data_IF_444319194265
#
_entry.id   IF_444319194265
#
_cell.length_a   1.000
_cell.length_b   1.000
_cell.length_c   1.000
_cell.angle_alpha   90.00
_cell.angle_beta   90.00
_cell.angle_gamma   90.00
#
_symmetry.space_group_name_H-M   'P 1'
#
loop_
_entity.id
_entity.type
_entity.pdbx_description
1 polymer ?
#
# COMPACT_ATOMS: atom_id res chain seq x y z
N UNK A 1 -12.89 19.31 5.46
CA UNK A 1 -11.77 18.47 4.60
C UNK A 1 -11.90 16.65 4.28
N UNK A 2 -11.53 16.32 3.59
CA UNK A 2 -10.97 14.86 2.96
C UNK A 2 -10.68 14.11 3.71
N UNK A 3 -10.72 12.57 3.78
CA UNK A 3 -10.47 11.95 4.70
C UNK A 3 -9.76 10.41 4.28
N UNK A 4 -8.40 10.16 4.82
CA UNK A 4 -7.50 8.91 4.38
C UNK A 4 -7.22 8.29 5.17
N UNK A 5 -7.39 7.02 5.01
CA UNK A 5 -6.50 5.71 5.63
C UNK A 5 -6.15 5.13 4.80
N UNK A 6 -4.72 4.97 5.49
CA UNK A 6 -3.49 4.53 4.84
C UNK A 6 -3.09 3.44 5.61
N UNK A 7 -3.36 2.17 5.42
CA UNK A 7 -2.73 0.68 6.26
C UNK A 7 -1.26 0.77 5.67
N UNK A 8 -0.81 0.41 7.10
CA UNK A 8 1.00 0.14 7.27
C UNK A 8 1.29 1.70 7.48
N UNK A 9 0.83 2.92 7.89
CA UNK A 9 1.05 4.29 7.50
C UNK A 9 1.88 4.69 8.21
N UNK A 10 2.69 3.95 9.06
CA UNK A 10 3.45 4.64 10.36
C UNK A 10 4.73 4.76 9.87
N UNK A 11 5.49 3.88 9.10
CA UNK A 11 6.67 3.47 8.54
C UNK A 11 7.16 3.81 6.89
N UNK A 12 8.20 4.12 6.61
CA UNK A 12 8.51 3.79 4.85
C UNK A 12 7.92 4.09 4.12
N UNK A 13 7.36 3.57 2.88
CA UNK A 13 6.50 4.50 1.92
C UNK A 13 5.00 4.66 2.44
N UNK A 14 4.70 4.02 3.49
CA UNK A 14 3.32 4.31 4.07
C UNK A 14 3.40 5.69 5.15
N UNK A 15 4.53 6.14 5.64
CA UNK A 15 4.79 7.44 6.51
C UNK A 15 4.97 8.59 5.49
N UNK A 16 5.87 8.38 3.91
CA UNK A 16 5.70 9.04 3.22
C UNK A 16 4.16 9.77 2.65
N UNK A 17 3.24 8.56 2.32
CA UNK A 17 1.75 8.66 1.90
C UNK A 17 0.82 9.21 2.50
N UNK A 18 1.53 9.05 4.14
CA UNK A 18 0.87 9.89 5.12
C UNK A 18 0.92 11.47 5.11
N UNK A 19 2.31 11.97 5.14
CA UNK A 19 2.55 12.97 4.99
C UNK A 19 2.14 14.02 3.88
N UNK A 20 2.54 13.16 2.33
CA UNK A 20 1.97 13.87 1.65
C UNK A 20 0.50 14.41 1.33
N UNK A 21 -0.62 13.10 1.80
CA UNK A 21 -1.70 13.30 2.15
C UNK A 21 -2.10 14.49 2.89
N UNK A 22 -1.26 14.49 4.30
CA UNK A 22 -1.61 15.30 4.95
C UNK A 22 -1.50 17.07 4.61
N UNK A 23 -0.16 17.24 3.77
CA UNK A 23 0.65 18.36 3.17
C UNK A 23 -0.80 18.76 1.92
N UNK A 24 -1.38 18.24 1.69
CA UNK A 24 -2.44 18.23 0.78
C UNK A 24 -4.03 18.47 1.50
N UNK A 25 -4.37 18.82 2.32
CA UNK A 25 -5.41 18.81 3.01
C UNK A 25 -6.25 17.90 3.75
N UNK A 26 -5.69 16.48 3.81
CA UNK A 26 -6.35 15.26 4.13
C UNK A 26 -6.09 15.42 5.54
N UNK A 27 -7.55 15.16 6.48
CA UNK A 27 -7.10 14.15 7.50
C UNK A 27 -6.83 12.75 7.46
N UNK A 28 -5.87 12.59 7.88
CA UNK A 28 -4.80 10.97 7.42
C UNK A 28 -5.70 10.12 8.85
N UNK A 29 -5.80 8.50 8.54
CA UNK A 29 -6.09 7.85 9.67
C UNK A 29 -4.90 6.64 9.16
N UNK A 30 -3.88 6.89 10.78
CA UNK A 30 -2.67 5.94 10.29
C UNK A 30 -2.80 5.12 10.82
N UNK A 31 -2.93 3.70 10.47
CA UNK A 31 -2.78 2.19 10.77
C UNK A 31 -1.54 1.44 10.68
N UNK A 32 -1.80 1.07 11.59
CA UNK A 32 -0.47 0.19 12.61
C UNK A 32 -0.59 -0.92 12.65
N UNK A 33 -0.03 -1.85 13.29
CA UNK A 33 -0.24 -3.16 14.01
C UNK A 33 1.10 -3.12 14.85
N UNK A 34 1.92 -3.26 15.05
CA UNK A 34 3.19 -3.63 15.90
C UNK A 34 4.14 -2.03 16.23
N UNK A 35 3.74 -1.33 15.34
CA UNK A 35 4.27 0.41 15.22
C UNK A 35 3.78 1.55 16.09
N UNK A 36 3.05 1.23 16.88
CA UNK A 36 2.04 2.06 17.78
C UNK A 36 2.92 3.24 17.84
N UNK A 37 3.91 3.45 18.88
CA UNK A 37 5.08 4.42 19.22
C UNK A 37 5.07 5.53 18.03
N UNK A 38 5.77 4.75 16.72
CA UNK A 38 5.89 5.69 15.63
C UNK A 38 5.25 6.03 15.13
N UNK A 39 3.72 5.01 15.36
CA UNK A 39 2.38 6.11 14.53
C UNK A 39 2.28 7.22 15.31
N UNK A 40 2.08 7.28 16.57
CA UNK A 40 2.18 7.83 17.67
C UNK A 40 2.40 9.68 17.69
N UNK A 41 3.86 9.14 17.11
CA UNK A 41 4.70 10.09 16.75
C UNK A 41 4.53 11.11 15.67
N UNK A 42 4.69 10.43 14.65
CA UNK A 42 3.96 10.75 13.28
C UNK A 42 2.21 11.38 13.60
N UNK A 43 1.59 10.99 14.37
CA UNK A 43 0.20 11.67 14.35
C UNK A 43 0.09 12.94 15.48
N UNK A 44 1.26 12.83 16.65
CA UNK A 44 1.77 14.08 17.03
C UNK A 44 2.50 15.28 15.94
N UNK A 45 3.36 14.89 15.42
CA UNK A 45 3.83 15.43 14.53
C UNK A 45 2.89 16.46 13.72
N UNK A 46 2.33 15.95 12.98
CA UNK A 46 1.22 16.08 12.01
C UNK A 46 0.02 17.24 12.77
N UNK A 47 -0.51 16.46 13.66
CA UNK A 47 -1.38 17.24 14.73
C UNK A 47 -0.91 18.82 15.19
N UNK A 48 0.30 18.60 15.45
CA UNK A 48 1.33 20.09 15.75
C UNK A 48 1.23 21.13 14.27
N UNK A 49 1.55 20.60 13.45
CA UNK A 49 1.24 21.29 12.23
C UNK A 49 -0.32 21.90 11.74
N UNK A 50 -1.67 20.96 12.24
CA UNK A 50 -2.80 21.14 11.69
C UNK A 50 -3.42 20.42 13.06
N UNK A 51 -4.28 21.02 13.69
CA UNK A 51 -4.97 20.67 14.78
C UNK A 51 -6.18 19.24 14.15
N UNK A 52 -6.37 18.30 14.90
CA UNK A 52 -7.18 17.04 14.67
C UNK A 52 -7.43 16.46 13.24
N UNK A 53 -5.68 16.36 12.59
CA UNK A 53 -6.01 16.56 10.98
C UNK A 53 -4.80 14.66 10.94
N UNK A 54 -4.67 14.10 11.93
CA UNK A 54 -4.02 13.22 12.14
C UNK A 54 -4.60 12.06 13.61
N UNK A 55 -4.99 11.29 13.10
CA UNK A 55 -5.30 10.04 14.51
C UNK A 55 -4.64 8.45 13.96
N UNK A 56 -4.61 7.98 15.09
CA UNK A 56 -3.97 6.47 14.90
C UNK A 56 -4.87 5.20 15.19
N UNK A 57 -4.74 3.89 14.23
CA UNK A 57 -5.45 3.24 14.50
C UNK A 57 -4.39 1.84 14.82
N UNK A 58 -5.11 0.76 15.62
CA UNK A 58 -3.86 -0.33 15.57
C UNK A 58 -5.07 -1.14 15.62
N UNK A 59 -4.90 -2.12 14.25
CA UNK A 59 -5.72 -3.53 13.97
C UNK A 59 -4.06 -4.08 13.83
N UNK A 60 -4.88 -5.70 14.10
CA UNK A 60 -4.15 -6.95 13.17
C UNK A 60 -4.81 -7.15 12.11
N UNK A 61 -4.33 -6.77 10.87
CA UNK A 61 -4.91 -7.00 9.64
C UNK A 61 -4.96 -8.82 9.14
N UNK A 62 -4.01 -9.42 10.00
CA UNK A 62 -4.00 -10.85 9.85
C UNK A 62 -5.46 -11.64 10.55
N UNK A 63 -6.50 -10.63 11.46
CA UNK A 63 -7.64 -11.21 11.99
C UNK A 63 -8.67 -10.68 11.37
N UNK A 64 -9.53 -11.20 10.41
CA UNK A 64 -10.61 -11.10 10.52
C UNK A 64 -11.93 -10.11 10.91
N UNK A 65 -11.98 -10.25 12.20
CA UNK A 65 -12.90 -9.67 13.09
C UNK A 65 -12.14 -8.62 12.98
N UNK A 66 -10.73 -7.83 13.51
CA UNK A 66 -10.31 -6.87 13.93
C UNK A 66 -10.61 -5.97 12.40
N UNK A 67 -10.24 -6.20 11.21
CA UNK A 67 -10.49 -5.92 9.91
C UNK A 67 -12.17 -5.27 10.58
N UNK A 68 -13.16 -6.19 10.61
CA UNK A 68 -14.54 -5.32 10.45
C UNK A 68 -14.56 -4.99 11.47
N UNK A 69 -13.95 -4.93 12.94
CA UNK A 69 -13.95 -3.60 14.16
C UNK A 69 -13.80 -2.01 13.18
N UNK A 70 -12.48 -2.02 12.53
CA UNK A 70 -12.12 -1.16 12.18
C UNK A 70 -12.94 -0.64 11.23
N UNK A 71 -13.64 -1.26 10.40
CA UNK A 71 -14.29 -0.73 9.49
C UNK A 71 -16.06 -0.21 9.91
N UNK A 72 -15.76 -0.83 10.73
CA UNK A 72 -17.41 -0.34 11.58
C UNK A 72 -17.03 1.09 11.97
N UNK A 73 -16.02 1.20 12.92
CA UNK A 73 -15.78 2.81 13.19
C UNK A 73 -15.06 3.67 12.28
N UNK A 74 -15.07 3.42 11.29
CA UNK A 74 -14.86 4.41 10.43
C UNK A 74 -15.67 5.54 9.54
N UNK A 75 -16.01 6.72 9.76
CA UNK A 75 -17.66 7.40 9.67
C UNK A 75 -17.45 7.90 8.71
N UNK A 76 -16.77 9.09 7.91
CA UNK A 76 -16.27 9.35 6.68
C UNK A 76 -15.16 9.12 5.88
N UNK A 77 -14.74 8.74 4.94
CA UNK A 77 -13.48 7.93 4.37
C UNK A 77 -13.59 9.01 2.37
N UNK A 78 -12.93 9.66 2.18
CA UNK A 78 -12.36 9.74 0.86
C UNK A 78 -11.22 8.87 -0.03
N UNK A 79 -10.46 8.74 0.70
CA UNK A 79 -9.54 7.45 -0.04
C UNK A 79 -9.05 6.53 0.99
N UNK A 80 -9.11 5.32 0.42
CA UNK A 80 -8.06 4.01 1.40
C UNK A 80 -6.63 3.66 0.25
N UNK A 81 -5.78 3.46 0.86
CA UNK A 81 -4.64 3.47 0.82
C UNK A 81 -4.03 2.05 1.05
N UNK A 82 -4.40 1.04 0.25
CA UNK A 82 -3.96 -0.25 0.87
C UNK A 82 -2.32 -0.60 0.29
N UNK A 83 -1.73 -0.38 1.78
CA UNK A 83 -0.08 0.02 1.46
C UNK A 83 0.41 -1.60 2.81
N UNK A 84 -0.32 -1.48 3.66
CA UNK A 84 0.46 -2.69 4.81
C UNK A 84 0.76 -4.02 3.24
N UNK A 85 1.95 -4.29 4.03
CA UNK A 85 2.31 -5.39 3.18
C UNK A 85 3.67 -6.72 4.36
N UNK A 86 3.67 -7.77 4.20
CA UNK A 86 4.94 -8.30 4.44
C UNK A 86 5.26 -9.27 3.28
N UNK A 87 7.10 -9.04 3.60
CA UNK A 87 7.55 -9.09 2.22
C UNK A 87 8.61 -10.09 2.70
N UNK A 88 8.94 -11.46 2.89
CA UNK A 88 9.81 -12.61 2.94
C UNK A 88 10.34 -13.34 2.15
N UNK A 89 11.23 -13.99 2.08
CA UNK A 89 11.67 -15.32 1.35
C UNK A 89 10.26 -16.80 1.34
N UNK A 90 10.18 -17.23 0.40
CA UNK A 90 9.19 -18.27 0.96
C UNK A 90 9.79 -19.54 -0.43
N UNK A 91 10.84 -19.88 0.01
CA UNK A 91 11.49 -21.51 -0.59
C UNK A 91 10.15 -22.25 -1.16
N UNK A 92 10.11 -22.50 -2.71
CA UNK A 92 9.02 -23.76 -3.08
C UNK A 92 9.28 -24.73 -2.16
N UNK A 93 10.19 -25.13 -1.74
CA UNK A 93 10.28 -26.73 -1.28
C UNK A 93 9.95 -26.53 -0.17
N UNK A 94 10.46 -25.33 0.93
CA UNK A 94 10.44 -25.07 2.62
C UNK A 94 8.93 -23.85 3.03
N UNK A 95 8.02 -23.55 1.51
CA UNK A 95 6.70 -22.96 2.18
C UNK A 95 6.02 -24.26 3.25
N UNK A 96 5.58 -23.32 4.11
CA UNK A 96 4.34 -23.67 5.00
C UNK A 96 3.18 -23.16 4.52
N UNK A 97 2.17 -23.90 5.32
CA UNK A 97 0.60 -23.12 5.56
C UNK A 97 0.73 -21.56 6.10
N UNK A 98 1.27 -21.86 7.21
CA UNK A 98 1.78 -20.57 8.14
C UNK A 98 1.83 -19.15 7.13
N UNK A 99 3.13 -19.23 6.08
CA UNK A 99 3.86 -18.37 5.36
C UNK A 99 2.90 -18.26 4.51
N UNK A 100 2.02 -19.25 3.24
CA UNK A 100 1.38 -18.89 2.77
C UNK A 100 0.17 -18.12 3.76
N UNK A 101 -0.57 -18.27 4.88
CA UNK A 101 -1.70 -17.76 5.46
C UNK A 101 -1.40 -15.91 6.07
N UNK A 102 0.20 -15.91 6.27
CA UNK A 102 0.33 -15.05 6.67
C UNK A 102 0.69 -13.77 5.54
N UNK A 103 1.31 -14.12 4.59
CA UNK A 103 1.32 -13.30 3.29
C UNK A 103 0.15 -12.89 2.49
N UNK A 104 -0.72 -14.17 2.46
CA UNK A 104 -2.14 -13.71 1.92
C UNK A 104 -3.25 -13.18 2.50
N UNK A 105 -3.35 -13.17 3.80
CA UNK A 105 -4.28 -12.44 4.87
C UNK A 105 -3.52 -11.16 4.50
N UNK A 106 -2.20 -10.84 4.76
CA UNK A 106 -1.96 -9.36 4.88
C UNK A 106 -1.60 -8.93 3.58
N UNK A 107 -1.68 -9.62 2.78
CA UNK A 107 -1.02 -8.38 1.24
C UNK A 107 -2.36 -8.95 0.37
N UNK A 108 -3.19 -10.07 0.54
CA UNK A 108 -4.54 -9.71 -0.40
C UNK A 108 -6.00 -10.06 0.46
N UNK A 109 -6.27 -10.85 1.47
CA UNK A 109 -7.59 -10.47 1.96
C UNK A 109 -7.38 -9.23 2.57
N UNK A 110 -6.79 -8.72 3.30
CA UNK A 110 -6.72 -7.59 4.18
C UNK A 110 -7.69 -6.52 3.00
N UNK A 111 -6.07 -5.90 2.65
CA UNK A 111 -6.99 -4.96 1.17
C UNK A 111 -8.79 -5.35 0.52
N UNK A 112 -9.02 -6.47 0.39
CA UNK A 112 -10.20 -6.85 -0.52
C UNK A 112 -11.05 -6.26 0.93
N UNK A 113 -11.20 -7.22 2.78
CA UNK A 113 -12.01 -7.08 3.12
C UNK A 113 -12.25 -5.08 3.52
N UNK A 114 -11.20 -4.70 3.54
CA UNK A 114 -10.83 -3.19 4.30
C UNK A 114 -11.92 -2.28 2.87
N UNK A 115 -11.89 -3.00 1.38
CA UNK A 115 -12.06 -2.25 0.29
C UNK A 115 -14.18 -2.13 0.30
N UNK A 116 -14.28 -3.42 0.73
CA UNK A 116 -15.48 -4.03 1.18
C UNK A 116 -16.40 -3.76 1.90
N UNK A 117 -15.57 -3.60 3.09
CA UNK A 117 -16.04 -3.07 4.70
C UNK A 117 -16.40 -1.66 4.50
N UNK A 118 -15.68 -0.77 3.75
CA UNK A 118 -15.31 0.87 3.80
C UNK A 118 -16.00 1.12 2.23
N UNK A 119 -16.75 -0.15 0.96
CA UNK A 119 -17.46 0.65 -0.13
C UNK A 119 -18.91 1.40 -0.14
N UNK A 120 -19.18 1.21 1.06
CA UNK A 120 -20.47 2.44 1.09
C UNK A 120 -20.11 3.57 1.48
N UNK A 121 -19.17 4.15 2.39
CA UNK A 121 -18.63 5.20 3.09
C UNK A 121 -17.99 6.32 1.50
N UNK A 122 -16.99 5.09 1.55
CA UNK A 122 -15.93 5.66 -0.25
C UNK A 122 -17.49 5.75 -0.80
N UNK A 123 -18.27 5.30 -1.35
CA UNK A 123 -19.50 5.52 -2.25
C UNK A 123 -19.69 6.68 -2.26
N UNK A 124 -20.28 7.29 -0.73
CA UNK A 124 -21.43 8.45 -0.61
C UNK A 124 -20.58 9.54 -0.61
N UNK A 125 -19.16 9.70 -0.42
CA UNK A 125 -17.78 10.48 -0.88
C UNK A 125 -17.39 10.63 -2.44
N UNK A 126 -17.80 9.60 -3.12
CA UNK A 126 -17.48 9.86 -4.39
C UNK A 126 -15.79 9.44 -4.28
N UNK A 127 -15.41 8.34 -3.60
CA UNK A 127 -13.88 8.07 -3.15
C UNK A 127 -13.35 7.39 -4.16
N UNK A 128 -11.84 7.10 -3.44
CA UNK A 128 -11.20 6.21 -4.12
C UNK A 128 -10.46 5.16 -3.47
N UNK A 129 -9.63 4.44 -4.02
CA UNK A 129 -8.95 3.20 -3.50
C UNK A 129 -7.79 3.40 -4.25
N UNK A 130 -6.52 3.62 -3.44
CA UNK A 130 -5.32 2.99 -4.15
C UNK A 130 -4.32 1.73 -3.93
N UNK A 131 -4.30 1.04 -4.33
CA UNK A 131 -3.39 -0.68 -3.72
C UNK A 131 -2.04 -0.71 -4.09
N UNK A 132 -0.79 -0.75 -2.96
CA UNK A 132 0.62 -0.48 -3.39
C UNK A 132 0.42 -1.97 -3.86
N UNK A 133 0.93 -2.00 -4.46
CA UNK A 133 1.48 -3.86 -5.37
C UNK A 133 2.47 -4.07 -5.13
N UNK A 134 3.24 -4.31 -6.78
CA UNK A 134 4.57 -4.50 -6.74
C UNK A 134 5.19 -4.48 -7.98
N UNK A 135 6.31 -4.28 -9.04
CA UNK A 135 6.41 -5.01 -9.89
C UNK A 135 6.37 -6.37 -10.55
N UNK A 136 6.70 -7.06 -9.24
CA UNK A 136 6.82 -8.68 -8.96
C UNK A 136 5.67 -8.90 -9.05
N UNK A 137 4.40 -8.20 -9.53
CA UNK A 137 3.35 -9.00 -9.80
C UNK A 137 3.01 -9.47 -11.50
N UNK A 138 4.19 -8.69 -12.04
CA UNK A 138 4.63 -9.41 -13.75
C UNK A 138 5.74 -10.07 -13.60
N UNK A 139 6.47 -9.85 -12.75
CA UNK A 139 8.00 -10.42 -13.16
C UNK A 139 7.97 -11.22 -11.80
N UNK A 140 8.10 -12.57 -12.01
CA UNK A 140 8.21 -13.07 -10.13
C UNK A 140 9.83 -13.09 -9.56
N UNK A 141 9.91 -12.27 -8.53
CA UNK A 141 11.04 -12.33 -7.67
C UNK A 141 11.12 -13.79 -7.19
N UNK A 142 12.39 -14.35 -7.57
CA UNK A 142 12.92 -15.48 -7.31
C UNK A 142 12.98 -15.61 -5.61
N UNK A 143 12.69 -16.69 -5.24
CA UNK A 143 12.53 -16.98 -3.97
C UNK A 143 11.21 -16.81 -2.73
N UNK A 144 10.61 -15.60 -3.78
CA UNK A 144 9.45 -14.96 -3.02
C UNK A 144 7.78 -15.84 -3.38
N UNK A 145 7.56 -16.97 -3.63
CA UNK A 145 6.98 -17.54 -4.53
C UNK A 145 5.35 -16.80 -4.32
N UNK A 146 5.33 -17.10 -2.56
CA UNK A 146 3.97 -16.90 -2.17
C UNK A 146 3.46 -15.11 -2.48
N UNK A 147 4.93 -14.32 -2.00
CA UNK A 147 4.44 -12.86 -2.28
C UNK A 147 4.42 -12.65 -3.79
N UNK A 148 4.76 -13.19 -4.68
CA UNK A 148 4.62 -12.57 -6.16
C UNK A 148 3.06 -13.12 -6.56
N UNK A 149 2.61 -14.23 -5.45
CA UNK A 149 1.32 -14.75 -5.75
C UNK A 149 0.58 -13.50 -5.24
N UNK A 150 0.54 -13.12 -3.97
CA UNK A 150 -0.07 -12.25 -3.46
C UNK A 150 -0.08 -10.61 -4.28
N UNK A 151 0.91 -10.41 -4.84
CA UNK A 151 0.74 -8.99 -5.89
C UNK A 151 0.26 -8.94 -6.91
N UNK A 152 0.13 -10.63 -7.53
CA UNK A 152 -0.64 -10.85 -8.67
C UNK A 152 -2.09 -10.49 -8.79
N UNK A 153 -2.74 -11.11 -7.27
CA UNK A 153 -3.59 -11.22 -6.56
C UNK A 153 -3.91 -9.97 -6.38
N UNK A 154 -3.33 -9.10 -5.71
CA UNK A 154 -3.55 -7.33 -5.77
C UNK A 154 -4.24 -6.73 -7.26
N UNK A 155 -3.02 -7.08 -8.06
CA UNK A 155 -3.39 -6.06 -9.05
C UNK A 155 -4.82 -6.81 -10.27
N UNK A 156 -5.00 -7.96 -10.06
CA UNK A 156 -6.60 -8.75 -10.33
C UNK A 156 -7.62 -7.77 -9.47
N UNK A 157 -7.39 -8.01 -8.20
CA UNK A 157 -8.23 -7.26 -7.23
C UNK A 157 -8.39 -5.79 -7.72
N UNK A 158 -7.30 -5.01 -8.02
CA UNK A 158 -7.85 -3.49 -8.49
C UNK A 158 -9.20 -3.41 -9.36
N UNK A 159 -8.41 -4.56 -10.25
CA UNK A 159 -9.30 -4.39 -11.60
C UNK A 159 -10.80 -4.88 -11.20
N UNK A 160 -10.93 -6.14 -10.84
CA UNK A 160 -12.14 -6.25 -10.20
C UNK A 160 -12.77 -5.69 -9.18
N UNK A 161 -12.24 -4.58 -8.17
CA UNK A 161 -12.87 -3.52 -7.75
C UNK A 161 -13.63 -2.47 -8.31
N UNK A 162 -12.80 -2.07 -9.18
CA UNK A 162 -13.07 -0.86 -10.13
C UNK A 162 -14.02 -1.57 -10.54
N UNK A 163 -14.23 -2.54 -11.20
CA UNK A 163 -15.44 -2.56 -12.28
C UNK A 163 -16.64 -2.42 -10.93
N UNK A 164 -16.93 -3.58 -10.18
CA UNK A 164 -17.65 -3.73 -8.88
C UNK A 164 -18.10 -2.59 -8.24
N UNK A 165 -17.44 -1.80 -7.90
CA UNK A 165 -17.49 -0.27 -7.15
C UNK A 165 -17.71 1.05 -7.89
N UNK A 166 -17.58 0.85 -9.58
CA UNK A 166 -17.80 1.84 -10.29
C UNK A 166 -19.66 2.06 -10.45
N UNK A 167 -20.33 3.25 -10.56
CA UNK A 167 -19.38 4.48 -10.46
C UNK A 167 -18.86 5.28 -9.67
N UNK A 168 -19.42 5.04 -8.20
CA UNK A 168 -19.07 5.51 -7.27
C UNK A 168 -17.60 5.80 -6.75
N UNK A 169 -17.16 4.68 -6.68
CA UNK A 169 -15.35 4.71 -6.40
C UNK A 169 -14.47 3.94 -7.78
N UNK A 170 -13.63 5.06 -7.82
CA UNK A 170 -12.40 4.52 -8.23
C UNK A 170 -11.31 3.62 -7.66
N UNK A 171 -10.60 2.50 -8.30
CA UNK A 171 -9.83 2.01 -7.53
C UNK A 171 -8.93 1.80 -8.62
N UNK A 172 -7.51 2.19 -8.37
CA UNK A 172 -6.65 2.17 -9.06
C UNK A 172 -5.15 1.25 -8.51
N UNK A 173 -4.33 0.89 -9.13
CA UNK A 173 -3.07 0.34 -7.87
C UNK A 173 -1.26 1.18 -8.72
N UNK A 174 -1.03 1.49 -7.76
CA UNK A 174 0.71 1.42 -7.67
C UNK A 174 1.42 0.44 -7.67
N UNK A 175 2.43 0.25 -8.74
CA UNK A 175 3.25 -1.12 -8.35
C UNK A 175 5.33 -0.20 -8.63
N UNK A 176 5.20 -0.36 -7.72
CA UNK A 176 6.98 0.34 -7.46
C UNK A 176 7.86 -0.90 -7.64
N UNK A 177 9.01 0.12 -8.03
CA UNK A 177 10.31 -0.89 -8.26
C UNK A 177 11.02 -0.42 -7.13
N UNK A 178 12.24 -0.39 -7.25
CA UNK A 178 13.36 -0.37 -6.05
C UNK A 178 12.96 1.09 -5.29
N UNK A 179 12.17 0.95 -4.55
CA UNK A 179 12.33 2.45 -3.40
C UNK A 179 13.25 2.43 -2.31
N UNK A 180 13.09 1.31 -1.65
CA UNK A 180 13.72 1.26 -0.18
C UNK A 180 14.21 -0.06 -0.42
N UNK A 181 16.15 0.03 0.21
CA UNK A 181 16.54 -1.40 0.27
C UNK A 181 16.19 -1.92 1.69
N UNK A 182 15.97 -3.38 1.63
CA UNK A 182 15.45 -4.30 2.71
C UNK A 182 16.55 -3.51 4.26
N UNK A 183 16.45 -3.88 5.45
CA UNK A 183 16.99 -3.89 6.43
C UNK A 183 17.31 -4.52 7.17
N UNK A 184 16.56 -5.30 6.88
CA UNK A 184 16.79 -6.81 8.12
C UNK A 184 17.82 -8.11 7.10
N UNK A 185 17.52 -9.37 7.59
CA UNK A 185 18.73 -9.88 7.01
C UNK A 185 18.73 -10.46 5.57
N UNK A 186 17.57 -9.70 4.27
CA UNK A 186 17.48 -9.53 3.60
C UNK A 186 18.38 -8.27 3.03
N UNK A 187 19.28 -7.54 4.27
CA UNK A 187 20.07 -6.65 3.27
C UNK A 187 20.94 -7.19 2.18
N UNK A 188 20.95 -6.50 0.92
CA UNK A 188 21.54 -6.10 -0.21
C UNK A 188 23.27 -5.75 -0.28
N UNK A 189 24.33 -6.64 -0.38
CA UNK A 189 25.87 -6.22 -0.74
C UNK A 189 25.37 -4.88 -1.69
N UNK A 190 26.49 -3.72 -1.79
CA UNK A 190 26.48 -2.55 -2.84
C UNK A 190 26.98 -3.48 -3.97
N UNK A 191 27.24 -4.23 -4.44
CA UNK A 191 27.54 -4.89 -5.44
C UNK A 191 26.10 -5.16 -6.02
N UNK A 192 25.21 -6.01 -5.32
CA UNK A 192 23.78 -6.06 -5.47
C UNK A 192 22.56 -5.25 -6.08
N UNK A 193 23.26 -4.10 -5.04
CA UNK A 193 22.42 -3.13 -5.38
C UNK A 193 22.76 -2.35 -6.56
N UNK A 194 23.82 -2.36 -6.69
CA UNK A 194 24.36 -1.82 -8.43
C UNK A 194 24.07 -2.66 -9.47
N UNK A 195 23.71 -3.60 -9.29
CA UNK A 195 23.27 -4.24 -10.11
C UNK A 195 21.71 -4.34 -10.54
N UNK A 196 21.18 -4.29 -9.62
CA UNK A 196 19.47 -3.54 -9.48
C UNK A 196 19.57 -2.24 -9.68
N UNK A 197 20.96 -1.48 -9.41
CA UNK A 197 20.34 -0.06 -10.30
C UNK A 197 20.76 0.27 -11.40
N UNK A 198 21.40 -0.58 -12.13
CA UNK A 198 21.97 -0.81 -13.42
C UNK A 198 21.13 -1.02 -14.49
N UNK A 199 20.09 -2.09 -14.29
CA UNK A 199 18.69 -2.54 -14.60
C UNK A 199 17.46 -1.70 -14.44
N UNK A 200 17.71 -0.05 -14.19
CA UNK A 200 16.97 0.59 -13.69
C UNK A 200 17.01 2.33 -15.31
N UNK A 201 16.25 1.67 -16.08
CA UNK A 201 16.13 2.49 -17.16
C UNK A 201 16.79 4.06 -16.80
N UNK A 202 16.42 4.23 -15.47
CA UNK A 202 16.80 5.73 -15.14
C UNK A 202 17.81 6.03 -14.60
N UNK A 203 18.36 4.58 -14.27
CA UNK A 203 20.08 4.33 -13.44
C UNK A 203 20.04 4.78 -11.97
N UNK A 204 18.92 4.93 -11.44
CA UNK A 204 18.94 5.32 -9.77
C UNK A 204 17.60 4.84 -9.24
N UNK A 205 17.90 4.93 -7.83
CA UNK A 205 16.79 3.83 -7.08
C UNK A 205 15.87 5.12 -7.20
N UNK A 206 14.34 4.77 -6.79
CA UNK A 206 13.04 5.77 -6.34
C UNK A 206 13.36 5.86 -5.12
N UNK A 207 12.48 6.83 -4.76
CA UNK A 207 12.00 7.35 -3.44
C UNK A 207 10.67 7.26 -3.28
N UNK A 208 10.42 6.83 -1.71
CA UNK A 208 8.95 6.73 -0.85
C UNK A 208 8.31 8.08 -1.58
N UNK A 209 8.62 9.22 -1.84
CA UNK A 209 7.83 10.57 -2.39
C UNK A 209 7.67 9.85 -3.71
N UNK A 210 8.25 9.63 -4.52
CA UNK A 210 7.49 9.15 -5.84
C UNK A 210 6.46 8.55 -6.31
N UNK A 211 6.16 7.60 -5.10
CA UNK A 211 4.90 6.80 -4.43
C UNK A 211 4.04 7.40 -3.76
N UNK A 212 4.70 8.30 -3.29
CA UNK A 212 3.35 9.19 -2.45
C UNK A 212 2.47 10.38 -3.53
N UNK A 213 3.59 10.44 -4.26
CA UNK A 213 2.91 11.70 -5.22
C UNK A 213 2.00 10.70 -6.51
N UNK A 214 2.42 9.83 -7.00
CA UNK A 214 1.19 9.27 -7.38
C UNK A 214 0.44 8.13 -6.98
N UNK A 215 0.37 7.95 -5.48
CA UNK A 215 -1.29 8.16 -4.61
C UNK A 215 -1.84 9.34 -4.84
N UNK A 216 -1.47 10.58 -4.39
CA UNK A 216 -2.26 11.77 -4.91
C UNK A 216 -3.14 12.15 -5.94
N UNK A 217 -1.77 11.60 -6.90
CA UNK A 217 -2.13 11.80 -8.37
C UNK A 217 -3.56 10.94 -8.75
N UNK A 218 -3.57 9.44 -8.85
CA UNK A 218 -4.94 8.72 -8.59
C UNK A 218 -5.77 8.96 -7.99
N UNK A 219 -5.55 9.83 -6.37
CA UNK A 219 -6.46 9.96 -5.70
C UNK A 219 -7.89 11.03 -6.47
N UNK A 220 -7.31 12.27 -6.91
CA UNK A 220 -7.47 13.06 -7.52
C UNK A 220 -8.02 12.91 -9.44
N UNK A 221 -7.39 11.94 -9.98
CA UNK A 221 -7.58 11.45 -11.45
C UNK A 221 -9.02 10.69 -11.39
N UNK A 222 -10.26 11.79 -12.17
CA UNK A 222 -11.57 10.89 -11.98
C UNK A 222 -11.98 10.83 -13.10
N UNK A 223 -10.98 10.59 -14.16
CA UNK A 223 -11.48 9.32 -15.11
C UNK A 223 -10.42 8.32 -15.86
N UNK A 224 -9.73 8.02 -14.10
CA UNK A 224 -9.05 6.65 -14.15
C UNK A 224 -9.16 5.92 -13.20
N UNK A 225 -9.65 4.98 -13.50
CA UNK A 225 -10.10 3.41 -12.85
C UNK A 225 -9.55 2.18 -13.23
N UNK A 226 -9.28 1.30 -12.60
CA UNK A 226 -9.05 -0.09 -12.97
C UNK A 226 -7.17 -0.19 -13.29
N UNK A 227 -6.36 0.66 -13.35
CA UNK A 227 -4.79 0.86 -13.71
C UNK A 227 -4.78 0.87 -12.99
N UNK A 228 -3.52 -0.23 -13.34
CA UNK A 228 -1.56 0.51 -12.59
C UNK A 228 -0.93 0.43 -13.16
N UNK A 229 -0.37 1.23 -11.98
CA UNK A 229 0.78 2.51 -13.11
C UNK A 229 2.06 1.89 -12.33
N UNK A 230 3.14 1.68 -12.89
CA UNK A 230 4.74 1.51 -12.39
C UNK A 230 5.17 2.38 -12.17
N UNK A 231 5.91 2.69 -10.92
CA UNK A 231 6.28 3.61 -10.49
C UNK A 231 7.74 3.38 -10.33
N UNK A 232 9.00 2.92 -11.13
CA UNK A 232 9.53 1.35 -10.90
C UNK A 232 11.32 2.32 -11.68
N UNK A 233 11.09 3.46 -12.31
CA UNK A 233 12.39 3.81 -13.45
C UNK A 233 12.43 3.03 -14.36
N UNK A 234 11.50 2.43 -15.29
CA UNK A 234 11.40 1.32 -16.03
C UNK A 234 12.27 0.41 -15.96
N UNK A 235 12.43 -0.24 -14.36
CA UNK A 235 12.94 -1.13 -14.69
C UNK A 235 12.48 -2.73 -14.57
N UNK A 236 10.65 -2.73 -15.47
CA UNK A 236 10.54 -3.33 -15.78
C UNK A 236 10.43 -3.68 -17.88
N UNK A 237 11.03 -2.73 -18.23
CA UNK A 237 11.37 -2.63 -19.44
C UNK A 237 12.23 -3.88 -19.66
N UNK A 238 13.19 -3.77 -18.33
CA UNK A 238 14.69 -4.06 -18.83
C UNK A 238 14.24 -5.82 -18.63
N UNK A 239 14.99 -6.67 -19.62
CA UNK A 239 14.94 -8.67 -19.17
C UNK A 239 15.57 -9.01 -18.36
#
# INVERSE_FOLDING_TARGET
MKTALISGGAKRIGAQIVRTLHEDGYKVIIHCHQSEEIAQALCHELNSKRDDSAQVVITDLGDNKAIRKLTQTIKSLDLLVNNASVFYPTLTENSTIEDWNNIININLRAPFFLATGLSKILATSQGSIVNIIDIHSDRPLKKFSIYNISKAGMKMLTKTLAKELAPNVRVNGISPGSILWPQDDSQLSEKEKMIIIDRIALKKQGSPNDIAEAVLFLADAKYITGQVINIDGGRSLNQ
#
